data_IF_903110698728
#
_entry.id   IF_903110698728
#
_cell.length_a   1.000
_cell.length_b   1.000
_cell.length_c   1.000
_cell.angle_alpha   90.00
_cell.angle_beta   90.00
_cell.angle_gamma   90.00
#
_symmetry.space_group_name_H-M   'P 1'
#
loop_
_entity.id
_entity.type
_entity.pdbx_description
1 polymer ?
#
# COMPACT_ATOMS: atom_id res chain seq x y z
N UNK A 1 2.22 13.24 8.99
CA UNK A 1 2.21 11.83 8.48
C UNK A 1 2.69 10.55 10.04
N UNK A 2 2.34 9.71 9.62
CA UNK A 2 2.36 8.78 10.76
C UNK A 2 3.36 7.21 10.05
N UNK A 3 4.08 6.53 10.74
CA UNK A 3 4.92 5.18 10.47
C UNK A 3 3.50 4.19 10.77
N UNK A 4 3.09 3.22 9.67
CA UNK A 4 2.20 2.02 9.47
C UNK A 4 2.88 0.93 9.11
N UNK A 5 2.52 -0.43 8.89
CA UNK A 5 3.21 -1.40 8.54
C UNK A 5 1.96 -2.39 7.74
N UNK A 6 2.35 -2.63 6.65
CA UNK A 6 1.82 -3.87 6.27
C UNK A 6 1.35 -5.06 6.61
N UNK A 7 0.34 -5.99 6.84
CA UNK A 7 0.39 -7.12 7.47
C UNK A 7 0.81 -8.28 6.62
N UNK A 8 0.87 -8.44 5.22
CA UNK A 8 2.04 -8.51 3.78
C UNK A 8 2.94 -9.03 4.49
N UNK A 9 4.06 -8.01 5.41
CA UNK A 9 6.00 -8.33 6.10
C UNK A 9 5.25 -9.63 6.93
N UNK A 10 4.14 -10.66 7.27
CA UNK A 10 4.13 -11.35 8.15
C UNK A 10 3.16 -12.81 7.69
N UNK A 11 3.55 -12.31 5.83
CA UNK A 11 2.36 -13.61 5.37
C UNK A 11 2.33 -15.05 5.26
N UNK A 12 3.52 -15.39 5.77
CA UNK A 12 3.48 -16.68 6.57
C UNK A 12 3.25 -16.89 7.99
N UNK A 13 2.37 -16.41 8.27
CA UNK A 13 0.97 -16.07 9.96
C UNK A 13 0.23 -16.09 9.64
N UNK A 14 -0.82 -16.24 10.26
CA UNK A 14 -2.41 -15.63 10.24
C UNK A 14 -2.68 -14.66 10.14
N UNK A 15 -3.62 -13.85 9.85
CA UNK A 15 -3.96 -12.65 9.80
C UNK A 15 -4.06 -12.27 11.68
N UNK A 16 -4.61 -12.84 12.22
CA UNK A 16 -4.74 -12.78 13.93
C UNK A 16 -3.20 -12.52 13.91
N UNK A 17 -1.98 -13.55 13.85
CA UNK A 17 -1.33 -13.77 14.28
C UNK A 17 -0.11 -12.43 13.67
N UNK A 18 -0.48 -12.00 12.39
CA UNK A 18 0.08 -11.11 11.88
C UNK A 18 -0.13 -9.43 12.85
N UNK A 19 -1.21 -9.50 12.78
CA UNK A 19 -1.87 -8.22 13.60
C UNK A 19 -1.25 -8.11 15.33
N UNK A 20 -1.09 -9.24 15.86
CA UNK A 20 -0.61 -9.29 17.30
C UNK A 20 0.80 -8.90 16.56
N UNK A 21 1.98 -9.73 16.04
CA UNK A 21 3.28 -9.08 15.65
C UNK A 21 3.36 -8.26 15.19
N UNK A 22 2.44 -7.20 14.59
CA UNK A 22 2.86 -6.05 14.39
C UNK A 22 2.59 -4.60 15.50
N UNK A 23 1.28 -5.49 16.35
CA UNK A 23 1.17 -4.75 17.81
C UNK A 23 2.21 -4.97 18.29
N UNK A 24 2.96 -5.93 18.78
CA UNK A 24 4.26 -6.22 19.74
C UNK A 24 5.33 -5.30 19.02
N UNK A 25 5.99 -5.10 17.71
CA UNK A 25 6.30 -4.46 17.23
C UNK A 25 6.12 -2.88 16.81
N UNK A 26 4.91 -2.57 18.14
CA UNK A 26 4.94 -0.99 18.72
C UNK A 26 4.05 -0.26 17.26
N UNK A 27 3.52 -1.17 16.28
CA UNK A 27 2.67 -0.21 15.25
C UNK A 27 1.13 0.26 15.86
N UNK A 28 1.22 1.30 15.66
CA UNK A 28 -0.22 1.87 15.78
C UNK A 28 -1.39 2.11 14.81
N UNK A 29 -0.69 1.86 13.72
CA UNK A 29 -1.25 1.83 11.96
C UNK A 29 -0.74 0.96 11.18
N UNK A 30 -1.89 0.09 10.76
CA UNK A 30 -1.66 -0.90 9.80
C UNK A 30 -2.30 -0.91 8.44
N UNK A 31 -1.56 -1.31 7.75
CA UNK A 31 -2.52 -1.71 6.35
C UNK A 31 -2.33 -2.73 6.37
N UNK A 32 -3.45 -3.18 5.67
CA UNK A 32 -4.67 -4.62 5.82
C UNK A 32 -4.43 -5.05 4.17
N UNK A 33 -3.24 -6.24 4.03
CA UNK A 33 -3.21 -6.74 2.67
C UNK A 33 -4.73 -7.50 2.32
N UNK A 34 -4.31 -7.90 1.10
CA UNK A 34 -5.54 -8.93 0.80
C UNK A 34 -5.22 -8.90 -0.47
N UNK A 35 -5.54 -10.42 -0.69
CA UNK A 35 -5.15 -10.98 -2.08
C UNK A 35 -3.75 -11.32 -2.23
N UNK A 36 -3.40 -12.02 -3.29
CA UNK A 36 -2.00 -11.93 -4.40
C UNK A 36 -1.66 -13.01 -3.16
N UNK A 37 -1.74 -14.20 -2.40
CA UNK A 37 -1.27 -14.98 -1.72
C UNK A 37 -1.51 -14.87 0.09
N UNK A 38 -1.60 -13.21 0.35
CA UNK A 38 -1.61 -13.09 1.83
C UNK A 38 -2.49 -13.69 1.95
N UNK A 39 -2.99 -13.23 3.75
CA UNK A 39 -3.53 -13.82 4.26
C UNK A 39 -5.08 -14.35 4.32
N UNK A 40 -5.21 -12.95 3.76
CA UNK A 40 -7.06 -12.90 3.34
C UNK A 40 -7.15 -12.40 1.76
N UNK A 41 -8.31 -13.20 0.84
CA UNK A 41 -8.60 -13.07 -0.30
C UNK A 41 -9.76 -12.02 -0.01
N UNK A 42 -10.03 -11.63 -1.20
CA UNK A 42 -11.23 -10.46 -1.38
C UNK A 42 -12.58 -10.65 -0.88
N UNK A 43 -12.89 -11.97 -1.08
CA UNK A 43 -14.28 -12.52 -0.34
C UNK A 43 -14.45 -12.56 1.55
N UNK A 44 -13.43 -12.36 2.06
CA UNK A 44 -13.07 -11.79 3.74
C UNK A 44 -13.71 -10.50 3.73
N UNK A 45 -13.43 -9.91 2.78
CA UNK A 45 -13.88 -8.61 3.09
C UNK A 45 -15.41 -7.96 2.49
N UNK A 46 -15.74 -8.80 1.44
CA UNK A 46 -17.43 -8.90 0.77
C UNK A 46 -18.43 -9.24 1.48
N UNK A 47 -18.31 -10.41 3.12
CA UNK A 47 -18.90 -10.40 3.47
C UNK A 47 -19.82 -9.45 4.51
N UNK A 48 -20.62 -9.80 5.52
CA UNK A 48 -21.33 -8.55 6.57
C UNK A 48 -19.92 -8.03 7.00
N UNK A 49 -19.85 -6.19 6.97
CA UNK A 49 -18.76 -5.78 7.04
C UNK A 49 -18.66 -5.82 8.76
N UNK A 50 -19.83 -6.26 9.65
CA UNK A 50 -19.42 -6.64 10.75
C UNK A 50 -18.82 -7.44 11.17
N UNK A 51 -18.85 -8.31 10.46
CA UNK A 51 -17.97 -9.74 10.71
C UNK A 51 -16.40 -9.54 10.52
N UNK A 52 -15.84 -9.02 9.76
CA UNK A 52 -14.53 -8.50 9.47
C UNK A 52 -13.95 -7.28 10.60
N UNK A 53 -15.12 -6.57 10.60
CA UNK A 53 -14.35 -5.13 11.81
C UNK A 53 -14.34 -6.28 13.00
N UNK A 54 -15.19 -6.84 13.78
CA UNK A 54 -15.15 -7.66 14.75
C UNK A 54 -13.97 -8.72 14.91
N UNK A 55 -13.58 -9.41 13.79
CA UNK A 55 -12.52 -10.10 13.76
C UNK A 55 -11.37 -9.29 14.08
N UNK A 56 -11.37 -7.79 13.12
CA UNK A 56 -9.79 -7.12 13.71
C UNK A 56 -9.69 -6.56 14.86
N UNK A 57 -11.02 -6.38 15.60
CA UNK A 57 -11.25 -5.78 17.08
C UNK A 57 -10.74 -6.53 17.62
N UNK A 58 -10.79 -7.83 17.36
CA UNK A 58 -10.27 -9.06 18.26
C UNK A 58 -8.99 -9.27 17.81
N UNK A 59 -8.18 -9.09 17.18
CA UNK A 59 -6.86 -9.61 16.42
C UNK A 59 -6.09 -7.88 17.04
N UNK A 60 -6.29 -6.77 17.12
CA UNK A 60 -5.45 -5.88 17.21
C UNK A 60 -5.82 -4.49 17.90
N UNK A 61 -5.50 -3.33 18.36
CA UNK A 61 -6.06 -2.60 18.96
C UNK A 61 -5.26 -1.00 18.21
N UNK A 62 -4.94 -1.85 16.74
CA UNK A 62 -4.21 -1.07 15.72
C UNK A 62 -5.39 -0.27 15.01
N UNK A 63 -5.20 1.09 14.57
CA UNK A 63 -5.74 1.50 13.63
C UNK A 63 -5.62 1.12 12.23
N UNK A 64 -6.77 0.61 11.73
CA UNK A 64 -6.55 0.18 9.97
C UNK A 64 -6.50 1.57 9.35
N UNK A 65 -4.89 1.38 8.63
CA UNK A 65 -4.65 2.94 7.80
C UNK A 65 -5.43 2.52 6.38
N UNK A 66 -5.08 1.67 5.89
CA UNK A 66 -5.66 1.26 4.27
C UNK A 66 -5.88 -0.36 4.01
N UNK A 67 -6.88 -0.08 3.13
CA UNK A 67 -6.85 -1.59 2.60
C UNK A 67 -5.75 -1.55 1.40
N UNK A 68 -4.75 -2.99 0.83
CA UNK A 68 -3.80 -3.00 0.13
C UNK A 68 -4.31 -3.74 -0.56
N UNK A 69 -4.94 -3.90 -1.84
CA UNK A 69 -5.80 -5.27 -2.44
C UNK A 69 -4.27 -4.96 -3.92
N UNK A 70 -4.00 -6.44 -3.73
CA UNK A 70 -3.12 -7.27 -4.85
C UNK A 70 -3.71 -7.72 -5.74
N UNK A 71 -4.97 -8.36 -5.87
CA UNK A 71 -5.57 -8.61 -7.00
C UNK A 71 -7.02 -7.44 -7.03
N UNK A 72 -6.91 -7.18 -8.70
CA UNK A 72 -8.17 -6.56 -8.87
C UNK A 72 -9.69 -6.91 -8.30
N UNK A 73 -10.00 -5.95 -7.46
CA UNK A 73 -11.75 -6.41 -7.51
C UNK A 73 -12.26 -5.94 -8.13
N UNK A 74 -13.69 -6.92 -8.78
CA UNK A 74 -14.77 -6.66 -9.36
C UNK A 74 -15.73 -5.56 -9.13
N UNK A 75 -16.58 -5.30 -9.64
CA UNK A 75 -17.50 -3.65 -8.98
C UNK A 75 -18.02 -4.09 -7.80
N UNK A 76 -18.81 -5.46 -7.94
CA UNK A 76 -19.29 -5.58 -6.56
C UNK A 76 -18.31 -5.69 -5.68
N UNK A 77 -17.08 -6.86 -5.54
CA UNK A 77 -16.44 -6.72 -4.90
C UNK A 77 -16.08 -5.40 -4.05
N UNK A 78 -15.71 -4.59 -5.00
CA UNK A 78 -15.29 -2.54 -4.46
C UNK A 78 -16.23 -2.23 -4.25
N UNK A 79 -17.80 -2.47 -3.84
CA UNK A 79 -18.93 -1.87 -3.57
C UNK A 79 -18.98 -2.75 -2.17
N UNK A 80 -18.43 -3.64 -1.86
CA UNK A 80 -18.92 -4.55 -0.25
C UNK A 80 -17.91 -4.27 0.19
N UNK A 81 -16.17 -3.90 -0.37
CA UNK A 81 -15.17 -3.82 0.52
C UNK A 81 -14.93 -2.44 0.66
N UNK A 82 -15.66 -1.49 -0.03
CA UNK A 82 -16.20 -0.37 0.30
C UNK A 82 -16.63 -0.01 1.79
N UNK A 83 -17.95 -0.81 1.59
CA UNK A 83 -19.12 -0.63 2.86
C UNK A 83 -17.80 -1.49 4.48
N UNK A 84 -17.26 -1.89 4.29
CA UNK A 84 -16.10 -2.93 5.35
C UNK A 84 -15.17 -1.45 5.61
N UNK A 85 -14.42 -1.01 4.53
CA UNK A 85 -13.78 0.21 4.96
C UNK A 85 -14.89 1.10 5.79
N UNK A 86 -15.57 1.80 5.15
CA UNK A 86 -16.11 2.78 5.76
C UNK A 86 -16.35 2.44 7.19
N UNK A 87 -16.71 1.03 7.30
CA UNK A 87 -17.59 0.52 9.19
C UNK A 87 -15.80 0.76 9.67
N UNK A 88 -14.54 0.47 9.59
CA UNK A 88 -13.79 0.66 9.98
C UNK A 88 -13.24 1.91 10.06
N UNK A 89 -13.61 2.83 9.22
CA UNK A 89 -13.08 4.27 9.29
C UNK A 89 -11.79 4.13 8.53
N UNK A 90 -11.73 3.36 7.74
CA UNK A 90 -10.11 2.78 6.65
C UNK A 90 -10.26 4.04 5.59
N UNK A 91 -9.83 5.17 5.93
CA UNK A 91 -9.95 6.01 4.05
C UNK A 91 -9.78 5.92 2.76
N UNK A 92 -8.88 4.76 2.74
CA UNK A 92 -7.82 4.62 1.39
C UNK A 92 -8.15 3.22 1.22
N UNK A 93 -8.06 2.76 0.11
CA UNK A 93 -8.02 1.45 -0.58
C UNK A 93 -6.80 1.68 -1.79
N UNK A 94 -6.56 0.91 -1.62
CA UNK A 94 -4.95 0.48 -2.81
C UNK A 94 -5.31 -0.74 -3.86
N UNK A 95 -5.62 -0.51 -5.14
CA UNK A 95 -6.03 -1.35 -6.26
C UNK A 95 -4.43 -1.41 -7.11
N UNK A 96 -4.31 -2.81 -7.55
CA UNK A 96 -3.31 -2.89 -8.73
C UNK A 96 -4.33 -2.32 -10.14
N UNK A 97 -3.20 -1.73 -10.65
CA UNK A 97 -3.07 -1.03 -12.35
C UNK A 97 -3.64 -2.36 -13.08
N UNK A 98 -3.98 -2.78 -14.42
CA UNK A 98 -3.86 -3.64 -15.36
C UNK A 98 -2.44 -3.90 -15.54
N UNK A 99 -1.82 -5.29 -15.88
CA UNK A 99 -1.42 -5.59 -16.74
C UNK A 99 -0.93 -4.91 -17.55
N UNK A 100 0.87 -5.10 -18.03
CA UNK A 100 1.49 -4.46 -18.95
C UNK A 100 0.35 -4.87 -20.57
N UNK A 101 0.12 -3.76 -21.51
CA UNK A 101 -0.55 -3.77 -22.51
C UNK A 101 -2.18 -4.18 -22.71
N UNK A 102 -2.39 -4.08 -21.66
CA UNK A 102 -4.17 -3.39 -21.54
C UNK A 102 -4.28 -2.04 -21.97
N UNK A 103 -5.34 -2.38 -23.17
CA UNK A 103 -5.72 -0.84 -23.94
C UNK A 103 -5.94 0.17 -22.52
N UNK A 104 -5.39 1.65 -23.14
CA UNK A 104 -5.32 2.07 -21.70
C UNK A 104 -6.79 3.01 -21.58
N UNK A 105 -7.29 2.88 -22.55
CA UNK A 105 -9.17 3.25 -22.32
C UNK A 105 -9.70 2.05 -21.28
N UNK A 106 -9.81 1.06 -21.47
CA UNK A 106 -10.28 0.20 -21.04
C UNK A 106 -9.89 0.11 -19.08
N UNK A 107 -8.50 0.16 -19.17
CA UNK A 107 -8.47 0.74 -18.15
C UNK A 107 -8.49 2.40 -17.07
N UNK A 108 -8.68 3.02 -18.35
CA UNK A 108 -9.54 4.22 -17.19
C UNK A 108 -10.93 4.27 -17.15
N UNK A 109 -11.44 3.28 -18.08
CA UNK A 109 -12.69 3.17 -17.88
C UNK A 109 -13.36 2.32 -16.20
N UNK A 110 -12.15 1.23 -16.17
CA UNK A 110 -12.63 0.39 -15.01
C UNK A 110 -11.78 0.93 -14.06
N UNK A 111 -10.65 1.97 -13.99
CA UNK A 111 -10.34 2.48 -12.48
C UNK A 111 -11.24 3.47 -12.00
N UNK A 112 -11.90 4.34 -13.36
CA UNK A 112 -13.06 5.55 -13.22
C UNK A 112 -14.01 4.76 -12.19
N UNK A 113 -14.59 3.76 -12.75
CA UNK A 113 -15.97 3.05 -12.21
C UNK A 113 -15.34 2.78 -10.32
N UNK A 114 -14.10 2.33 -10.29
CA UNK A 114 -13.39 1.96 -8.98
C UNK A 114 -13.65 3.02 -8.33
N UNK A 115 -12.97 4.06 -8.82
CA UNK A 115 -13.42 5.64 -8.01
C UNK A 115 -14.35 6.13 -7.87
N UNK A 116 -15.40 6.26 -8.30
CA UNK A 116 -16.72 6.55 -8.36
C UNK A 116 -17.56 6.01 -7.04
N UNK A 117 -17.42 4.58 -7.55
CA UNK A 117 -17.77 3.05 -6.19
C UNK A 117 -17.36 4.02 -4.82
N UNK A 118 -15.95 4.18 -4.45
CA UNK A 118 -15.26 4.12 -3.14
C UNK A 118 -16.10 5.57 -2.92
N UNK A 119 -15.98 6.80 -4.07
CA UNK A 119 -16.38 7.86 -3.54
C UNK A 119 -17.65 8.24 -3.00
N UNK A 120 -18.47 7.34 -3.36
CA UNK A 120 -19.96 7.60 -2.27
C UNK A 120 -20.64 7.38 -1.22
N UNK A 121 -18.83 6.32 -0.68
CA UNK A 121 -18.68 5.81 0.52
C UNK A 121 -17.48 7.07 1.46
N UNK A 122 -16.86 8.48 0.71
CA UNK A 122 -15.98 8.76 1.13
C UNK A 122 -14.64 8.13 1.17
N UNK A 123 -13.89 7.06 0.69
CA UNK A 123 -13.16 6.41 0.26
C UNK A 123 -12.05 6.85 -0.85
N UNK A 124 -10.77 7.20 -0.80
CA UNK A 124 -10.23 7.14 -1.86
C UNK A 124 -9.37 6.21 -2.11
N UNK A 125 -8.85 6.36 -3.40
CA UNK A 125 -8.36 4.94 -4.55
C UNK A 125 -7.41 5.12 -4.63
N UNK A 126 -6.13 4.90 -5.07
CA UNK A 126 -4.71 4.74 -5.37
C UNK A 126 -4.40 3.46 -6.00
N UNK A 127 -3.78 3.63 -7.32
CA UNK A 127 -3.01 2.31 -8.14
C UNK A 127 -1.70 2.15 -7.80
N UNK A 128 -1.19 1.00 -7.38
CA UNK A 128 -0.46 0.69 -6.91
C UNK A 128 1.00 0.79 -7.67
N UNK A 129 2.19 1.16 -7.47
CA UNK A 129 2.74 1.31 -8.57
C UNK A 129 3.73 -0.04 -8.46
N UNK A 130 3.40 -0.78 -9.49
CA UNK A 130 4.03 -2.32 -9.37
C UNK A 130 4.75 -2.84 -10.96
N UNK A 131 5.69 -3.61 -10.58
CA UNK A 131 6.30 -4.28 -11.65
C UNK A 131 5.47 -4.54 -12.45
N UNK A 132 5.86 -5.38 -13.82
CA UNK A 132 4.70 -5.81 -14.72
C UNK A 132 2.84 -5.48 -15.10
N UNK A 133 2.96 -4.72 -14.84
CA UNK A 133 1.72 -3.67 -14.82
C UNK A 133 1.92 -2.25 -15.54
N UNK A 134 0.61 -1.82 -15.73
CA UNK A 134 0.87 -0.50 -16.51
C UNK A 134 1.39 0.52 -15.77
N UNK A 135 1.62 1.03 -14.11
CA UNK A 135 2.27 2.11 -13.62
C UNK A 135 3.39 1.28 -13.41
N UNK A 136 4.47 0.03 -14.06
CA UNK A 136 5.61 0.31 -14.15
C UNK A 136 6.23 1.39 -14.93
N UNK A 137 5.86 1.89 -15.61
CA UNK A 137 6.16 3.39 -16.30
C UNK A 137 5.81 4.41 -15.38
N UNK A 138 6.76 5.44 -14.95
CA UNK A 138 6.05 6.50 -14.26
C UNK A 138 4.95 7.57 -14.96
N UNK A 139 5.23 7.51 -16.61
CA UNK A 139 4.50 8.36 -16.83
C UNK A 139 3.14 7.87 -17.10
N UNK A 140 2.99 6.94 -17.84
CA UNK A 140 1.85 6.26 -17.71
C UNK A 140 0.68 6.01 -16.47
N UNK A 141 1.56 5.84 -15.38
CA UNK A 141 1.09 6.14 -13.84
C UNK A 141 0.64 7.34 -13.47
N UNK A 142 1.07 9.00 -14.03
CA UNK A 142 0.98 9.99 -13.77
C UNK A 142 -0.56 10.12 -15.08
N UNK A 143 -0.16 9.81 -16.31
CA UNK A 143 -1.34 10.02 -17.21
C UNK A 143 -2.42 8.86 -16.75
N UNK A 144 -2.87 8.48 -16.35
CA UNK A 144 -3.52 7.41 -15.85
C UNK A 144 -4.64 8.25 -14.68
N UNK A 145 -3.44 8.57 -13.37
CA UNK A 145 -4.29 9.74 -12.50
C UNK A 145 -4.77 11.11 -12.97
N UNK A 146 -4.23 11.71 -14.29
CA UNK A 146 -4.58 12.75 -15.00
C UNK A 146 -5.90 12.82 -15.84
N UNK A 147 -6.09 11.36 -16.00
CA UNK A 147 -7.59 10.99 -16.97
C UNK A 147 -8.31 10.33 -15.65
N UNK A 148 -8.65 9.95 -14.87
CA UNK A 148 -9.01 9.66 -13.49
C UNK A 148 -9.27 10.44 -12.91
N UNK A 149 -10.12 11.73 -13.01
CA UNK A 149 -10.17 12.65 -11.80
C UNK A 149 -10.44 11.46 -9.82
N UNK A 150 -9.90 12.33 -9.31
CA UNK A 150 -9.29 11.55 -7.69
C UNK A 150 -8.95 10.40 -7.54
N UNK A 151 -8.36 10.06 -8.83
CA UNK A 151 -7.37 8.52 -8.75
C UNK A 151 -5.75 9.16 -7.90
N UNK A 152 -5.53 8.64 -6.99
CA UNK A 152 -4.48 8.88 -6.69
C UNK A 152 -3.05 7.44 -7.14
N UNK A 153 -2.20 8.00 -6.32
CA UNK A 153 -0.66 6.68 -6.81
C UNK A 153 -0.18 5.63 -4.93
N UNK A 154 -0.40 4.78 -4.77
CA UNK A 154 0.49 4.24 -3.60
C UNK A 154 1.52 3.85 -4.44
N UNK A 155 2.78 4.83 -4.02
CA UNK A 155 3.64 5.14 -4.36
C UNK A 155 4.87 4.09 -3.72
N UNK A 156 5.32 2.76 -3.80
CA UNK A 156 6.54 2.19 -3.69
C UNK A 156 8.27 2.70 -5.09
N UNK A 157 8.51 3.40 -4.04
CA UNK A 157 10.15 3.94 -5.12
C UNK A 157 10.82 2.68 -5.62
N UNK A 158 11.06 1.52 -4.57
CA UNK A 158 11.39 0.59 -5.32
C UNK A 158 11.48 -0.07 -6.29
N UNK A 159 10.62 -0.53 -7.14
CA UNK A 159 10.50 -0.06 -8.07
C UNK A 159 11.09 -0.06 -9.51
N UNK A 160 10.87 1.56 -8.91
CA UNK A 160 11.91 2.95 -9.90
C UNK A 160 13.37 3.05 -9.76
N UNK A 161 13.93 2.49 -8.39
CA UNK A 161 15.32 1.83 -8.22
C UNK A 161 15.87 0.91 -8.83
N UNK A 162 15.14 -0.23 -8.69
CA UNK A 162 15.43 -1.25 -9.60
C UNK A 162 15.37 -1.25 -11.19
N UNK A 163 14.78 -0.33 -11.95
CA UNK A 163 14.54 -0.16 -13.37
C UNK A 163 15.26 1.24 -13.70
N UNK A 164 16.14 2.14 -12.47
CA UNK A 164 17.02 2.87 -13.16
C UNK A 164 16.18 4.12 -13.56
N UNK A 165 14.65 4.44 -12.84
CA UNK A 165 13.61 5.51 -13.03
C UNK A 165 13.22 6.27 -12.16
N UNK A 166 14.58 6.49 -11.17
CA UNK A 166 14.21 7.68 -10.02
C UNK A 166 14.23 9.13 -10.44
N UNK A 167 14.75 9.26 -11.79
CA UNK A 167 14.77 10.33 -11.73
C UNK A 167 13.17 10.84 -12.33
N UNK A 168 12.30 10.23 -12.37
CA UNK A 168 10.73 10.08 -13.03
C UNK A 168 9.75 10.41 -11.66
N UNK A 169 10.55 9.97 -10.50
CA UNK A 169 9.83 9.85 -9.41
C UNK A 169 9.02 11.64 -8.79
N UNK A 170 9.43 12.92 -9.06
CA UNK A 170 9.27 13.70 -8.85
C UNK A 170 7.93 14.10 -9.61
N UNK A 171 7.55 13.87 -10.79
CA UNK A 171 6.09 13.98 -11.46
C UNK A 171 5.11 13.67 -10.74
N UNK A 172 5.60 12.39 -10.15
CA UNK A 172 4.20 11.13 -9.56
C UNK A 172 3.69 11.93 -8.03
N UNK A 173 4.64 13.02 -7.68
CA UNK A 173 4.21 13.27 -6.05
C UNK A 173 3.17 13.86 -5.67
N UNK A 174 2.54 14.87 -6.81
CA UNK A 174 1.70 15.45 -6.66
C UNK A 174 0.44 14.53 -6.34
N UNK A 175 0.65 13.20 -7.53
CA UNK A 175 -0.31 12.13 -7.16
C UNK A 175 -0.69 11.18 -5.92
N UNK A 176 0.42 11.14 -5.26
CA UNK A 176 0.49 10.02 -4.20
C UNK A 176 -0.61 10.10 -3.16
N UNK A 177 -1.05 9.55 -2.73
CA UNK A 177 -2.14 9.19 -1.49
C UNK A 177 -1.82 8.44 -0.78
N UNK A 178 -0.63 7.04 -0.91
CA UNK A 178 -0.20 6.26 -0.05
C UNK A 178 1.26 6.08 -0.77
N UNK A 179 1.70 5.80 0.74
CA UNK A 179 3.48 4.99 0.36
C UNK A 179 3.98 4.14 1.06
N UNK A 180 4.40 3.14 0.34
CA UNK A 180 4.89 1.86 0.39
C UNK A 180 6.62 1.89 0.76
N UNK A 181 7.13 1.40 1.69
CA UNK A 181 8.56 1.49 2.12
C UNK A 181 9.26 0.34 2.13
N UNK A 182 10.69 -0.26 1.71
CA UNK A 182 11.29 -0.78 2.33
C UNK A 182 13.14 -0.28 1.55
N UNK A 183 13.84 -0.77 2.14
CA UNK A 183 15.06 -0.45 1.52
C UNK A 183 15.34 -1.90 0.46
N UNK A 184 15.85 -0.89 -0.68
CA UNK A 184 16.28 -1.46 -2.09
C UNK A 184 17.28 -1.01 -2.53
N UNK A 185 18.30 -2.04 -3.37
CA UNK A 185 19.16 -1.75 -4.65
C UNK A 185 18.83 -1.94 -5.93
N UNK A 186 19.70 -1.07 -6.44
CA UNK A 186 19.47 -1.85 -8.24
C UNK A 186 19.55 -2.99 -8.48
N UNK A 187 20.00 -3.80 -7.44
CA UNK A 187 19.99 -5.50 -7.78
C UNK A 187 18.96 -5.95 -7.58
N UNK A 188 18.60 -5.89 -6.10
CA UNK A 188 17.35 -6.21 -5.41
C UNK A 188 16.49 -5.68 -4.76
N UNK A 189 14.95 -5.84 -5.34
CA UNK A 189 13.93 -5.10 -4.39
C UNK A 189 13.78 -4.79 -3.31
N UNK A 190 14.18 -5.65 -2.42
CA UNK A 190 14.76 -5.53 -1.33
C UNK A 190 15.85 -5.87 0.03
N UNK A 191 16.51 -4.77 0.07
CA UNK A 191 17.88 -5.74 1.21
C UNK A 191 17.64 -4.89 2.34
N UNK A 192 18.73 -5.38 3.56
CA UNK A 192 18.57 -5.07 4.83
C UNK A 192 18.66 -3.28 4.55
N UNK A 193 17.76 -2.77 5.91
CA UNK A 193 17.76 -1.66 6.06
C UNK A 193 19.74 -0.73 6.48
N UNK A 194 19.80 0.20 5.04
CA UNK A 194 21.08 1.00 5.22
C UNK A 194 21.84 0.32 3.81
N UNK A 195 21.64 -0.94 3.41
CA UNK A 195 22.34 -1.50 2.40
C UNK A 195 21.70 -0.59 1.14
N UNK A 196 20.63 -0.88 1.30
CA UNK A 196 20.00 -0.29 -0.19
C UNK A 196 20.15 1.44 -0.46
N UNK A 197 19.79 1.85 -2.05
CA UNK A 197 19.76 3.27 -2.23
C UNK A 197 18.28 4.04 -1.95
N UNK A 198 17.51 3.99 -1.32
CA UNK A 198 15.96 4.58 -0.82
C UNK A 198 17.03 6.14 0.02
N UNK A 199 16.78 7.14 -0.24
CA UNK A 199 16.87 8.11 0.48
C UNK A 199 15.44 8.23 1.06
N UNK A 200 15.41 7.78 2.40
CA UNK A 200 14.17 8.16 2.60
C UNK A 200 13.80 9.29 3.23
N UNK A 201 14.86 9.99 3.42
CA UNK A 201 15.33 11.35 3.98
C UNK A 201 14.70 12.47 2.88
N UNK A 202 14.55 12.56 1.61
CA UNK A 202 14.65 13.14 0.61
C UNK A 202 12.88 12.79 0.08
N UNK A 203 12.49 11.38 0.10
CA UNK A 203 11.21 11.27 -0.24
C UNK A 203 10.27 11.38 0.64
N UNK A 204 10.36 11.48 2.32
CA UNK A 204 9.65 12.41 3.45
C UNK A 204 9.69 13.79 3.06
N UNK A 205 10.81 14.70 3.00
CA UNK A 205 10.70 16.07 2.53
C UNK A 205 9.86 16.42 1.35
N UNK A 206 10.07 15.50 0.28
CA UNK A 206 9.58 15.89 -0.94
C UNK A 206 7.81 15.51 -0.73
N UNK A 207 7.36 14.21 0.32
CA UNK A 207 5.66 14.58 0.59
C UNK A 207 5.70 15.81 1.34
N UNK A 208 6.29 15.93 2.14
CA UNK A 208 6.08 17.13 3.35
C UNK A 208 6.05 18.42 2.78
N UNK A 209 6.86 18.81 1.51
CA UNK A 209 6.37 19.77 0.93
C UNK A 209 5.07 20.30 0.16
N UNK A 210 4.19 19.03 -0.08
CA UNK A 210 3.29 18.86 -0.49
C UNK A 210 1.93 18.72 0.20
N UNK A 211 2.53 18.28 1.75
CA UNK A 211 1.27 18.00 2.35
C UNK A 211 0.89 17.05 2.51
N UNK A 212 1.37 16.07 2.41
CA UNK A 212 1.31 14.54 2.59
C UNK A 212 1.04 14.22 3.91
N UNK A 213 -0.36 13.98 4.78
CA UNK A 213 -0.55 13.59 5.63
C UNK A 213 -0.83 12.37 6.00
N UNK A 214 -0.68 11.51 5.55
CA UNK A 214 -0.70 9.79 5.45
C UNK A 214 0.31 8.89 6.23
N UNK A 215 -0.32 7.79 5.65
CA UNK A 215 0.63 6.88 6.51
C UNK A 215 2.02 6.88 5.96
N UNK A 216 3.04 6.29 5.97
CA UNK A 216 4.51 5.89 5.68
C UNK A 216 4.50 4.49 6.03
N UNK A 217 3.84 3.46 4.78
CA UNK A 217 3.90 1.75 5.73
C UNK A 217 5.05 0.86 5.06
N UNK A 218 5.54 0.36 6.05
CA UNK A 218 6.33 -0.56 5.79
C UNK A 218 5.77 -1.48 4.99
N UNK A 219 6.41 -2.51 4.01
CA UNK A 219 6.23 -3.29 3.49
C UNK A 219 6.57 -4.31 2.84
N UNK A 220 7.66 -4.78 3.66
CA UNK A 220 8.53 -6.11 3.32
C UNK A 220 7.74 -7.25 2.99
N UNK A 221 8.84 -7.46 1.18
CA UNK A 221 8.37 -8.72 0.92
C UNK A 221 8.64 -9.68 1.37
N UNK A 222 7.45 -10.76 1.52
CA UNK A 222 7.38 -12.21 1.68
C UNK A 222 8.56 -12.90 1.34
N UNK A 223 9.07 -13.78 2.63
CA UNK A 223 10.30 -14.64 2.34
C UNK A 223 11.84 -14.11 2.28
N UNK A 224 12.23 -12.92 2.62
CA UNK A 224 12.95 -12.63 2.40
C UNK A 224 14.03 -11.99 3.84
N UNK A 225 13.13 -12.09 4.91
CA UNK A 225 13.63 -11.91 5.92
C UNK A 225 12.58 -12.89 7.15
N UNK A 226 12.71 -13.53 7.78
CA UNK A 226 12.15 -14.78 8.77
C UNK A 226 12.62 -14.40 10.19
N UNK A 227 11.61 -15.09 11.31
CA UNK A 227 11.75 -15.12 12.13
C UNK A 227 12.37 -13.64 13.14
N UNK A 228 13.20 -13.78 13.71
CA UNK A 228 13.93 -12.51 14.95
C UNK A 228 14.86 -11.41 13.65
N UNK A 229 15.25 -12.43 12.17
CA UNK A 229 15.46 -11.28 11.33
C UNK A 229 14.68 -10.19 11.10
N UNK A 230 13.00 -10.52 10.87
CA UNK A 230 12.21 -9.76 10.12
C UNK A 230 12.00 -9.09 11.34
N UNK A 231 11.92 -9.32 12.69
CA UNK A 231 11.43 -8.31 13.92
C UNK A 231 12.35 -7.03 13.64
N UNK A 232 13.76 -7.89 13.73
CA UNK A 232 14.77 -6.69 13.91
C UNK A 232 14.49 -5.72 12.12
N UNK A 233 14.78 -6.17 11.73
CA UNK A 233 14.11 -5.19 10.40
C UNK A 233 13.38 -4.29 10.10
N UNK A 234 12.26 -4.36 10.84
CA UNK A 234 10.81 -3.85 11.02
C UNK A 234 11.10 -2.79 12.32
N UNK A 235 11.56 -3.17 13.29
CA UNK A 235 12.09 -2.25 14.12
C UNK A 235 13.13 -1.45 14.22
N UNK A 236 14.22 -1.88 12.91
CA UNK A 236 15.32 -0.22 12.70
C UNK A 236 14.08 0.25 11.55
N UNK A 237 13.61 -0.18 10.52
CA UNK A 237 12.76 0.57 9.76
C UNK A 237 11.88 1.78 10.07
N UNK A 238 10.98 1.44 11.41
CA UNK A 238 10.16 2.29 12.44
C UNK A 238 10.85 3.34 12.80
N UNK A 239 12.13 3.20 13.54
CA UNK A 239 12.93 3.77 14.40
C UNK A 239 13.28 4.72 12.97
N UNK A 240 13.71 4.64 11.77
CA UNK A 240 14.20 5.42 11.01
C UNK A 240 13.34 6.82 10.76
N UNK A 241 12.30 5.83 10.05
CA UNK A 241 11.32 6.44 9.77
C UNK A 241 10.30 7.38 10.82
N UNK A 242 10.29 7.68 12.38
CA UNK A 242 9.80 7.99 13.04
C UNK A 242 10.70 9.10 13.52
N UNK A 243 12.07 8.57 13.55
CA UNK A 243 13.22 10.21 13.25
C UNK A 243 13.10 11.08 12.49
N UNK A 244 12.91 10.34 11.21
CA UNK A 244 12.81 11.58 10.22
C UNK A 244 11.40 12.42 10.29
N UNK A 245 10.02 12.00 10.61
CA UNK A 245 9.34 12.52 11.06
C UNK A 245 9.12 13.88 11.75
#
# INVERSE_FOLDING_TARGET
MHVAASTRCFADQTFEQACVSLWDLEFKHIEVSVGGGSHLSLDDLTGPPEAFAGRYREATRATPDSFGLLDGPTTEQMEAICRTAKLMQTAHITVPSSEQGTPFNEEIDRLRTLVELASVEGIRVSIATDPGRMTQDPHTAVELCQQVRGLGLTFDPSHYIVSDQTHLQEQMTQYIYHVRLRDTSRQEMQVSLGLGENDFARIISDLSDRRYDQGLTIDLLPGQFEGEGRMLEMRKMRRLLETLL
#
